data_IF_973237887407
#
_entry.id   IF_973237887407
#
_cell.length_a   1.000
_cell.length_b   1.000
_cell.length_c   1.000
_cell.angle_alpha   90.00
_cell.angle_beta   90.00
_cell.angle_gamma   90.00
#
_symmetry.space_group_name_H-M   'P 1'
#
loop_
_entity.id
_entity.type
_entity.pdbx_description
1 polymer ?
#
# COMPACT_ATOMS: atom_id res chain seq x y z
N UNK A 1 40.56 -93.21 -37.32
CA UNK A 1 39.22 -92.66 -37.72
C UNK A 1 38.75 -91.39 -37.31
N UNK A 2 39.24 -89.89 -38.00
CA UNK A 2 39.61 -88.85 -37.41
C UNK A 2 38.41 -88.29 -36.97
N UNK A 3 37.81 -87.97 -36.03
CA UNK A 3 36.70 -86.87 -35.72
C UNK A 3 37.83 -85.49 -35.28
N UNK A 4 37.27 -84.45 -35.76
CA UNK A 4 37.74 -82.77 -36.33
C UNK A 4 36.32 -82.30 -35.73
N UNK A 5 37.00 -81.57 -34.15
CA UNK A 5 36.19 -80.79 -33.05
C UNK A 5 36.61 -79.39 -33.68
N UNK A 6 35.24 -78.52 -34.56
CA UNK A 6 35.44 -77.37 -34.73
C UNK A 6 34.84 -76.50 -34.04
N UNK A 7 36.05 -75.80 -33.22
CA UNK A 7 35.75 -74.83 -32.08
C UNK A 7 35.43 -73.51 -32.85
N UNK A 8 33.91 -73.24 -32.73
CA UNK A 8 33.54 -71.77 -32.77
C UNK A 8 33.35 -70.74 -32.05
N UNK A 9 33.98 -69.69 -32.33
CA UNK A 9 34.15 -68.62 -30.65
C UNK A 9 33.27 -67.63 -31.31
N UNK A 10 32.49 -67.90 -30.25
CA UNK A 10 31.13 -66.51 -29.93
C UNK A 10 31.44 -65.35 -29.61
N UNK A 11 31.63 -64.12 -30.38
CA UNK A 11 31.92 -62.78 -30.61
C UNK A 11 30.67 -62.14 -29.69
N UNK A 12 30.66 -62.02 -28.26
CA UNK A 12 29.48 -61.61 -27.56
C UNK A 12 30.02 -59.60 -27.61
N UNK A 13 29.47 -58.92 -28.88
CA UNK A 13 29.37 -57.38 -28.85
C UNK A 13 28.29 -56.52 -27.92
N UNK A 14 29.00 -56.55 -26.64
CA UNK A 14 28.19 -55.53 -25.84
C UNK A 14 28.13 -54.21 -26.29
N UNK A 15 26.98 -53.75 -26.97
CA UNK A 15 26.61 -51.97 -27.22
C UNK A 15 26.19 -51.70 -25.86
N UNK A 16 27.37 -50.96 -25.68
CA UNK A 16 26.98 -49.65 -24.66
C UNK A 16 26.35 -48.45 -25.43
N UNK A 17 24.83 -48.68 -24.91
CA UNK A 17 23.73 -47.43 -25.84
C UNK A 17 23.72 -46.06 -24.59
N UNK A 18 24.80 -45.57 -24.81
CA UNK A 18 24.85 -44.09 -24.25
C UNK A 18 23.14 -43.40 -24.28
N UNK A 19 22.68 -43.52 -23.29
CA UNK A 19 21.45 -42.56 -23.10
C UNK A 19 22.21 -41.28 -22.55
N UNK A 20 22.21 -40.05 -24.07
CA UNK A 20 22.26 -39.07 -23.80
C UNK A 20 21.01 -38.01 -22.85
N UNK A 21 21.09 -37.64 -21.35
CA UNK A 21 19.96 -37.31 -21.26
C UNK A 21 19.99 -35.49 -21.94
N UNK A 22 19.03 -35.23 -22.09
CA UNK A 22 19.13 -34.16 -22.57
C UNK A 22 19.18 -32.65 -21.72
N UNK A 23 20.28 -32.19 -21.09
CA UNK A 23 20.25 -31.17 -20.31
C UNK A 23 19.65 -30.13 -20.55
N UNK A 24 18.33 -30.39 -19.79
CA UNK A 24 17.36 -29.52 -19.41
C UNK A 24 18.29 -27.71 -19.51
N UNK A 25 18.27 -26.56 -20.76
CA UNK A 25 18.72 -25.55 -20.79
C UNK A 25 17.16 -24.84 -19.90
N UNK A 26 17.99 -24.77 -18.71
CA UNK A 26 17.10 -23.72 -17.80
C UNK A 26 17.26 -22.25 -18.59
N UNK A 27 15.71 -21.92 -18.97
CA UNK A 27 15.05 -21.02 -19.65
C UNK A 27 15.54 -19.65 -18.25
N UNK A 28 16.63 -19.67 -18.18
CA UNK A 28 16.42 -18.01 -17.40
C UNK A 28 15.26 -17.30 -17.86
N UNK A 29 14.20 -16.88 -16.95
CA UNK A 29 13.20 -16.40 -17.28
C UNK A 29 13.62 -14.98 -17.88
N UNK A 30 13.53 -14.49 -18.77
CA UNK A 30 14.20 -12.84 -19.38
C UNK A 30 13.37 -11.86 -18.47
N UNK A 31 14.16 -10.83 -17.57
CA UNK A 31 13.39 -9.88 -17.21
C UNK A 31 11.95 -8.82 -17.55
N UNK A 32 11.11 -9.05 -17.22
CA UNK A 32 9.99 -8.12 -17.77
C UNK A 32 10.52 -6.88 -18.42
N UNK A 33 10.25 -6.52 -19.76
CA UNK A 33 10.61 -5.13 -20.30
C UNK A 33 9.77 -4.15 -19.26
N UNK A 34 8.96 -4.16 -18.75
CA UNK A 34 8.32 -3.09 -17.70
C UNK A 34 7.23 -3.68 -17.02
N UNK A 35 6.78 -3.30 -15.73
CA UNK A 35 6.23 -4.11 -14.56
C UNK A 35 4.75 -2.36 -14.30
N UNK A 36 3.71 -2.60 -13.74
CA UNK A 36 3.16 -2.02 -13.96
C UNK A 36 2.75 -1.59 -12.28
N UNK A 37 2.71 -0.07 -11.97
CA UNK A 37 2.67 0.39 -10.82
C UNK A 37 0.73 1.30 -10.43
N UNK A 38 0.01 -0.16 -9.53
CA UNK A 38 -1.42 0.51 -9.57
C UNK A 38 -1.24 1.70 -8.17
N UNK A 39 -2.14 2.51 -8.50
CA UNK A 39 -2.16 3.50 -7.35
C UNK A 39 -3.44 4.38 -7.32
N UNK A 40 -3.86 5.28 -6.22
CA UNK A 40 -4.75 6.29 -6.24
C UNK A 40 -4.52 7.31 -7.32
N UNK A 41 -5.88 7.97 -7.55
CA UNK A 41 -6.30 9.28 -8.96
C UNK A 41 -4.96 10.36 -8.51
N UNK A 42 -4.41 10.44 -9.75
CA UNK A 42 -3.54 12.16 -10.00
C UNK A 42 -4.05 12.61 -8.76
N UNK A 43 -3.36 13.85 -8.39
CA UNK A 43 -3.20 14.80 -7.17
C UNK A 43 -3.47 14.01 -5.40
N UNK A 44 -3.66 12.65 -5.51
CA UNK A 44 -3.34 12.33 -3.98
C UNK A 44 -1.86 11.85 -3.94
N UNK A 45 -1.47 12.25 -2.54
CA UNK A 45 0.01 11.75 -2.25
C UNK A 45 0.55 10.43 -2.88
N UNK A 46 -0.56 9.06 -2.96
CA UNK A 46 -0.37 7.70 -3.21
C UNK A 46 -0.18 7.64 -4.73
N UNK A 47 -0.46 8.95 -5.61
CA UNK A 47 0.33 8.42 -6.91
C UNK A 47 1.85 9.54 -6.59
N UNK A 48 1.81 10.58 -6.22
CA UNK A 48 2.92 11.20 -5.95
C UNK A 48 4.25 9.84 -5.49
N UNK A 49 3.92 8.91 -4.45
CA UNK A 49 4.79 8.24 -3.91
C UNK A 49 4.96 7.19 -4.92
N UNK A 50 3.88 6.50 -5.46
CA UNK A 50 4.11 5.53 -6.76
C UNK A 50 4.75 6.13 -7.92
N UNK A 51 4.81 7.30 -8.51
CA UNK A 51 5.52 7.83 -9.71
C UNK A 51 7.20 8.25 -8.65
N UNK A 52 7.15 8.71 -7.69
CA UNK A 52 8.71 8.72 -7.19
C UNK A 52 9.47 7.05 -7.23
N UNK A 53 8.98 5.97 -6.72
CA UNK A 53 9.41 4.76 -6.64
C UNK A 53 9.54 3.99 -8.18
N UNK A 54 8.40 4.37 -9.07
CA UNK A 54 8.43 4.00 -10.18
C UNK A 54 9.98 4.82 -11.22
N UNK A 55 9.96 6.18 -10.72
CA UNK A 55 10.91 6.73 -11.29
C UNK A 55 12.62 6.17 -10.93
N UNK A 56 12.51 5.99 -9.39
CA UNK A 56 13.67 5.00 -8.96
C UNK A 56 14.00 3.83 -9.25
N UNK A 57 12.99 2.96 -9.62
CA UNK A 57 12.82 1.56 -10.37
C UNK A 57 13.66 1.61 -11.52
N UNK A 58 12.93 2.67 -12.65
CA UNK A 58 12.98 2.74 -13.59
C UNK A 58 14.78 3.05 -13.61
N UNK A 59 15.31 3.89 -12.94
CA UNK A 59 16.31 4.71 -13.34
C UNK A 59 17.33 3.55 -13.09
N UNK A 60 17.17 2.38 -12.53
CA UNK A 60 18.48 1.50 -11.73
C UNK A 60 18.03 0.03 -11.36
N UNK A 61 16.76 -0.62 -12.31
CA UNK A 61 16.34 -1.83 -12.45
C UNK A 61 16.65 -2.18 -14.01
N UNK A 62 16.62 -3.29 -14.21
CA UNK A 62 17.08 -3.68 -15.91
C UNK A 62 15.11 -3.83 -16.92
N UNK A 63 14.54 -2.91 -15.46
CA UNK A 63 12.75 -2.51 -16.59
C UNK A 63 12.34 -1.31 -16.14
N UNK A 64 11.28 -1.12 -16.37
CA UNK A 64 10.56 0.29 -16.71
C UNK A 64 9.55 0.23 -15.07
N UNK A 65 9.15 1.12 -14.59
CA UNK A 65 7.98 0.73 -13.73
C UNK A 65 7.03 1.86 -14.33
N UNK A 66 5.67 1.44 -15.00
CA UNK A 66 4.53 2.28 -15.20
C UNK A 66 3.62 2.41 -14.07
N UNK A 67 3.31 3.86 -13.99
CA UNK A 67 2.01 4.18 -13.04
C UNK A 67 0.67 4.16 -13.52
N UNK A 68 -0.08 3.04 -13.24
CA UNK A 68 -1.58 3.06 -13.45
C UNK A 68 -2.32 3.56 -12.59
N UNK A 69 -2.88 5.43 -12.48
CA UNK A 69 -3.99 5.29 -11.46
C UNK A 69 -5.17 4.66 -11.69
N UNK A 70 -6.27 4.68 -10.59
CA UNK A 70 -7.28 4.12 -10.51
C UNK A 70 -8.14 5.26 -9.35
N UNK A 71 -9.41 5.06 -9.25
CA UNK A 71 -10.43 5.97 -8.56
C UNK A 71 -10.05 5.41 -6.99
N UNK A 72 -9.37 4.43 -6.81
CA UNK A 72 -8.99 4.49 -5.05
C UNK A 72 -8.67 3.04 -5.04
N UNK A 73 -8.12 2.74 -4.28
CA UNK A 73 -7.34 1.08 -3.30
C UNK A 73 -8.02 0.45 -4.22
N UNK A 74 -9.98 0.15 -3.75
CA UNK A 74 -10.93 -0.99 -4.22
C UNK A 74 -11.08 -0.85 -5.19
N UNK A 75 -10.62 -0.65 -6.36
CA UNK A 75 -10.72 -0.18 -7.79
C UNK A 75 -9.67 -1.78 -8.45
N UNK A 76 -8.37 -1.50 -7.85
CA UNK A 76 -7.28 -2.04 -8.38
C UNK A 76 -6.74 -3.34 -7.48
N UNK A 77 -7.16 -3.37 -5.98
CA UNK A 77 -6.80 -4.80 -5.22
C UNK A 77 -7.17 -5.98 -5.93
N UNK A 78 -8.33 -6.17 -6.93
CA UNK A 78 -8.74 -7.53 -7.11
C UNK A 78 -7.71 -7.42 -8.33
N UNK A 79 -7.10 -6.37 -9.30
CA UNK A 79 -6.33 -6.73 -10.09
C UNK A 79 -4.91 -7.26 -10.19
N UNK A 80 -4.71 -6.56 -8.52
CA UNK A 80 -3.14 -6.66 -8.03
C UNK A 80 -3.24 -8.34 -7.25
N UNK A 81 -4.68 -8.49 -7.15
CA UNK A 81 -4.93 -10.73 -6.45
C UNK A 81 -4.82 -11.26 -7.44
N UNK A 82 -5.43 -11.12 -8.77
CA UNK A 82 -5.15 -11.35 -9.48
C UNK A 82 -3.99 -11.60 -10.79
N UNK A 83 -2.72 -10.91 -10.02
CA UNK A 83 -1.72 -10.87 -11.15
C UNK A 83 -1.40 -10.13 -12.44
N UNK A 84 -2.75 -9.46 -12.81
CA UNK A 84 -3.15 -8.13 -13.92
C UNK A 84 -2.26 -6.90 -13.72
N UNK A 85 -2.22 -7.17 -12.34
CA UNK A 85 -1.12 -5.48 -12.04
C UNK A 85 -0.02 -6.03 -10.94
N UNK A 86 1.02 -5.81 -10.99
CA UNK A 86 2.84 -6.42 -10.67
C UNK A 86 2.73 -5.55 -9.53
N UNK A 87 2.82 -4.50 -9.23
CA UNK A 87 2.70 -3.78 -8.36
C UNK A 87 1.88 -2.69 -7.57
N UNK A 88 1.51 -2.34 -6.60
CA UNK A 88 0.69 -1.20 -5.96
C UNK A 88 1.53 -0.41 -4.90
N UNK A 89 0.67 1.05 -4.74
CA UNK A 89 1.08 1.58 -3.52
C UNK A 89 -0.19 1.64 -2.65
N UNK A 90 -0.50 1.34 -1.39
CA UNK A 90 -1.90 1.03 -0.87
C UNK A 90 -1.16 1.27 0.63
N UNK A 91 -2.55 1.74 1.22
CA UNK A 91 -2.72 1.81 3.20
C UNK A 91 -2.42 0.81 3.60
N UNK A 92 -1.60 1.03 4.58
CA UNK A 92 -1.54 -0.52 5.30
C UNK A 92 -2.77 -1.57 6.33
N UNK A 93 -4.19 -0.28 6.36
CA UNK A 93 -5.43 -0.83 7.16
C UNK A 93 -5.69 -1.76 6.31
N UNK A 94 -6.41 -0.62 4.71
CA UNK A 94 -6.78 -1.28 4.45
C UNK A 94 -6.28 -2.67 3.51
N UNK A 95 -5.05 -3.02 3.17
CA UNK A 95 -4.42 -4.20 2.77
C UNK A 95 -4.92 -5.21 3.72
N UNK A 96 -4.36 -5.10 5.26
CA UNK A 96 -4.90 -5.79 6.60
C UNK A 96 -6.21 -6.55 6.50
N UNK A 97 -7.63 -5.48 6.07
CA UNK A 97 -8.78 -6.00 5.72
C UNK A 97 -8.94 -6.36 4.73
N UNK A 98 -8.40 -5.94 3.21
CA UNK A 98 -8.39 -7.19 2.18
C UNK A 98 -7.92 -8.44 2.01
N UNK A 99 -6.74 -8.47 2.64
CA UNK A 99 -5.50 -9.52 2.98
C UNK A 99 -6.26 -10.75 3.79
N UNK A 100 -7.18 -9.85 4.60
CA UNK A 100 -7.69 -11.47 6.00
C UNK A 100 -9.16 -11.62 5.41
N UNK A 101 -9.86 -10.32 4.47
CA UNK A 101 -11.53 -10.43 4.02
C UNK A 101 -12.09 -10.55 4.87
N UNK A 102 -13.68 -10.06 4.67
CA UNK A 102 -14.74 -9.83 5.50
C UNK A 102 -15.25 -10.97 6.34
N UNK A 103 -15.28 -11.74 6.17
CA UNK A 103 -15.18 -13.16 7.26
C UNK A 103 -14.52 -13.04 8.43
N UNK A 104 -13.07 -12.70 8.42
CA UNK A 104 -12.65 -13.19 9.74
C UNK A 104 -11.82 -11.29 10.23
N UNK A 105 -11.93 -9.97 9.35
CA UNK A 105 -11.62 -9.12 9.95
C UNK A 105 -12.83 -8.02 9.72
N UNK A 106 -13.17 -7.34 10.28
CA UNK A 106 -14.17 -5.77 10.36
C UNK A 106 -13.50 -5.16 11.05
N UNK A 107 -13.37 -3.47 10.47
CA UNK A 107 -13.46 -2.19 11.62
C UNK A 107 -14.99 -1.65 11.52
N UNK A 108 -15.62 -1.37 12.40
CA UNK A 108 -17.02 -0.69 12.53
C UNK A 108 -17.79 -1.49 11.84
N UNK A 109 -17.43 -2.86 12.14
CA UNK A 109 -18.59 -4.12 11.99
C UNK A 109 -18.81 -3.56 10.48
N UNK A 110 -17.64 -3.38 10.01
CA UNK A 110 -17.70 -3.83 8.41
C UNK A 110 -16.56 -4.40 7.78
N UNK A 111 -16.51 -4.95 6.30
CA UNK A 111 -15.44 -4.32 5.41
C UNK A 111 -15.50 -5.32 4.32
N UNK A 112 -16.14 -4.16 3.58
CA UNK A 112 -16.58 -4.29 2.25
C UNK A 112 -14.90 -4.78 0.89
N UNK A 113 -13.80 -4.25 1.78
CA UNK A 113 -12.61 -4.90 0.83
C UNK A 113 -13.13 -6.30 0.31
N UNK A 114 -12.36 -6.98 -1.09
CA UNK A 114 -12.33 -8.10 -1.70
C UNK A 114 -11.81 -8.67 -0.98
N UNK A 115 -11.55 -9.43 -0.70
CA UNK A 115 -10.27 -10.95 -0.31
C UNK A 115 -9.13 -10.69 -1.30
N UNK A 116 -8.28 -10.71 -0.57
CA UNK A 116 -6.64 -10.60 -1.93
C UNK A 116 -5.65 -11.44 -1.05
N UNK A 117 -5.58 -12.53 -0.57
CA UNK A 117 -4.95 -13.41 -0.26
C UNK A 117 -3.56 -13.45 -1.17
N UNK A 118 -3.13 -13.00 -2.30
CA UNK A 118 -2.33 -12.88 -2.40
C UNK A 118 -1.63 -11.78 -2.66
N UNK A 119 -1.84 -10.80 -2.31
CA UNK A 119 -0.94 -9.66 -1.78
C UNK A 119 0.19 -9.69 -1.51
N UNK A 120 1.31 -9.51 -0.92
CA UNK A 120 2.77 -9.56 -0.37
C UNK A 120 3.34 -8.22 -0.87
N UNK A 121 3.32 -8.06 0.87
CA UNK A 121 4.46 -6.72 1.31
C UNK A 121 5.95 -6.68 0.37
N UNK A 122 6.58 -5.59 -0.43
CA UNK A 122 7.52 -5.06 -0.39
C UNK A 122 8.14 -4.59 0.36
N UNK A 123 7.86 -3.14 0.66
CA UNK A 123 7.86 -2.42 1.30
C UNK A 123 6.98 -1.56 2.31
N UNK A 124 7.09 -1.83 3.55
CA UNK A 124 6.77 -0.45 4.16
C UNK A 124 7.11 0.77 4.08
N UNK A 125 6.53 1.78 3.85
CA UNK A 125 6.92 2.83 3.80
C UNK A 125 6.69 4.03 4.96
N UNK A 126 6.52 5.79 4.33
CA UNK A 126 6.54 6.23 5.53
C UNK A 126 5.23 6.39 6.20
N UNK A 127 4.83 6.80 7.48
CA UNK A 127 3.51 7.14 7.46
C UNK A 127 2.59 8.57 6.61
N UNK A 128 1.81 8.21 6.22
CA UNK A 128 0.80 8.93 5.69
C UNK A 128 -0.28 9.92 6.49
N UNK A 129 0.04 11.08 6.70
CA UNK A 129 -1.03 12.05 7.39
C UNK A 129 -1.98 12.16 6.73
N UNK A 130 -3.34 12.31 7.56
CA UNK A 130 -4.53 13.24 7.14
C UNK A 130 -6.10 13.20 7.89
N UNK A 131 -6.43 14.45 7.28
CA UNK A 131 -7.46 14.21 8.26
C UNK A 131 -9.21 15.03 7.42
N UNK A 132 -9.98 15.48 8.49
CA UNK A 132 -11.31 15.86 7.76
C UNK A 132 -10.92 17.49 7.56
N UNK A 133 -11.26 17.93 6.01
CA UNK A 133 -10.87 19.18 5.29
C UNK A 133 -12.24 19.88 5.49
N UNK A 134 -11.77 21.46 5.72
CA UNK A 134 -13.06 22.24 5.57
C UNK A 134 -12.97 23.74 4.44
N UNK A 135 -13.41 24.02 3.95
CA UNK A 135 -13.30 25.73 3.91
C UNK A 135 -13.22 26.79 4.83
N UNK A 136 -12.01 27.26 4.84
CA UNK A 136 -12.05 28.53 5.90
C UNK A 136 -13.11 29.35 6.51
N UNK A 137 -14.00 29.64 5.70
CA UNK A 137 -15.19 30.10 5.76
C UNK A 137 -16.30 29.99 6.52
N UNK A 138 -16.10 28.44 6.75
CA UNK A 138 -17.25 27.88 7.76
C UNK A 138 -16.82 28.01 8.99
N UNK A 139 -15.85 28.30 9.63
CA UNK A 139 -15.48 28.37 11.02
C UNK A 139 -14.71 26.88 11.67
N UNK A 140 -15.01 26.09 11.03
CA UNK A 140 -15.05 25.14 11.34
C UNK A 140 -13.44 24.93 11.89
N UNK A 141 -13.00 24.00 13.03
CA UNK A 141 -11.62 24.33 13.39
C UNK A 141 -11.31 23.16 14.05
N UNK A 142 -12.52 22.24 14.94
CA UNK A 142 -11.83 21.04 15.26
C UNK A 142 -13.45 20.04 14.85
N UNK A 143 -12.89 18.81 15.72
CA UNK A 143 -13.82 17.74 14.80
C UNK A 143 -15.32 18.07 15.71
N UNK A 144 -15.03 18.47 16.84
CA UNK A 144 -16.38 18.92 17.37
C UNK A 144 -17.22 19.33 16.79
N UNK A 145 -17.15 20.23 16.58
CA UNK A 145 -17.89 21.49 15.68
C UNK A 145 -18.37 20.80 14.10
N UNK A 146 -17.48 19.26 13.95
CA UNK A 146 -18.91 18.29 12.83
C UNK A 146 -19.77 18.04 13.01
N UNK A 147 -20.33 18.36 13.90
CA UNK A 147 -21.38 17.99 14.81
C UNK A 147 -22.82 18.30 13.97
N UNK A 148 -24.04 17.63 13.17
CA UNK A 148 -24.72 18.21 12.41
C UNK A 148 -24.43 19.06 10.87
N UNK A 149 -22.73 18.69 10.74
CA UNK A 149 -22.60 19.01 9.62
C UNK A 149 -22.46 18.08 8.37
N UNK A 150 -22.84 18.76 6.94
CA UNK A 150 -22.83 17.87 5.21
C UNK A 150 -21.28 17.51 5.65
N UNK A 151 -20.82 16.37 5.87
CA UNK A 151 -19.72 15.21 5.46
C UNK A 151 -19.67 14.51 4.52
N UNK A 152 -18.82 14.69 3.66
CA UNK A 152 -18.53 13.68 2.50
C UNK A 152 -18.84 12.44 3.15
N UNK A 153 -19.21 11.09 2.12
CA UNK A 153 -19.43 9.98 2.50
C UNK A 153 -19.94 8.79 1.75
N UNK A 154 -19.62 7.51 2.20
CA UNK A 154 -19.89 6.85 1.33
C UNK A 154 -18.62 5.91 0.35
N UNK A 155 -17.93 6.68 -0.30
CA UNK A 155 -17.19 6.66 -1.23
C UNK A 155 -16.92 4.93 -1.82
N UNK A 156 -17.62 4.54 -2.60
CA UNK A 156 -18.01 3.54 -2.87
C UNK A 156 -16.08 3.05 -4.17
N UNK A 157 -15.95 3.62 -4.61
CA UNK A 157 -14.74 3.43 -5.15
C UNK A 157 -13.12 3.48 -4.75
N UNK A 158 -13.27 4.83 -3.49
CA UNK A 158 -12.64 4.70 -2.19
C UNK A 158 -12.57 4.25 -0.74
N UNK A 159 -12.52 3.42 -0.43
CA UNK A 159 -13.51 2.59 0.96
C UNK A 159 -12.76 2.88 1.68
N UNK A 160 -10.74 3.15 1.57
CA UNK A 160 -10.02 4.03 2.50
C UNK A 160 -10.63 5.06 3.35
N UNK A 161 -11.07 5.79 2.36
CA UNK A 161 -11.34 7.72 2.98
C UNK A 161 -12.61 7.04 3.72
N UNK A 162 -13.68 6.32 4.15
CA UNK A 162 -14.50 5.80 4.58
C UNK A 162 -13.93 5.75 5.77
N UNK A 163 -12.95 4.82 6.15
CA UNK A 163 -12.48 4.26 7.32
C UNK A 163 -11.99 5.60 8.01
N UNK A 164 -10.94 6.45 6.95
CA UNK A 164 -10.61 7.17 7.16
C UNK A 164 -11.20 8.67 7.96
N UNK A 165 -12.65 8.97 7.54
CA UNK A 165 -13.60 9.92 8.36
C UNK A 165 -14.36 9.19 9.30
N UNK A 166 -14.44 7.94 9.77
CA UNK A 166 -14.73 6.81 10.48
C UNK A 166 -13.91 7.14 11.62
N UNK A 167 -12.98 6.81 11.52
CA UNK A 167 -11.76 7.15 12.37
C UNK A 167 -11.49 8.48 13.03
N UNK A 168 -11.58 9.73 12.42
CA UNK A 168 -11.37 11.20 12.18
C UNK A 168 -12.75 11.39 13.19
N UNK A 169 -13.98 10.83 12.96
CA UNK A 169 -14.93 11.55 13.44
C UNK A 169 -15.17 10.45 15.07
N UNK A 170 -14.45 9.42 15.28
CA UNK A 170 -14.20 8.66 16.32
C UNK A 170 -13.64 9.52 17.28
N UNK A 171 -12.73 10.11 16.64
CA UNK A 171 -11.66 10.64 17.40
C UNK A 171 -12.34 11.66 18.50
N UNK A 172 -13.28 12.20 18.25
CA UNK A 172 -13.83 13.45 18.92
C UNK A 172 -15.17 12.96 19.33
N UNK A 173 -15.35 11.35 19.82
CA UNK A 173 -16.60 10.95 20.35
C UNK A 173 -17.97 10.77 19.10
N UNK A 174 -17.66 11.06 18.10
CA UNK A 174 -18.52 11.23 16.69
C UNK A 174 -18.56 10.10 16.13
N UNK A 175 -19.95 9.82 15.64
CA UNK A 175 -20.13 8.64 14.50
C UNK A 175 -20.59 9.43 13.28
N UNK A 176 -20.65 8.39 12.56
CA UNK A 176 -21.99 8.10 11.37
C UNK A 176 -23.10 9.20 11.56
N UNK A 177 -23.50 9.19 12.51
CA UNK A 177 -24.86 9.31 13.04
C UNK A 177 -25.11 10.39 13.68
N UNK A 178 -23.80 10.79 13.53
CA UNK A 178 -23.98 12.39 14.18
C UNK A 178 -23.92 13.33 13.32
N UNK A 179 -23.58 13.25 11.77
CA UNK A 179 -23.74 14.15 10.65
C UNK A 179 -24.52 13.41 9.67
N UNK A 180 -24.82 14.76 8.25
CA UNK A 180 -25.04 14.47 7.38
C UNK A 180 -24.00 13.92 6.68
N UNK A 181 -24.54 13.01 6.01
CA UNK A 181 -23.64 11.94 4.69
C UNK A 181 -23.95 13.11 3.81
N UNK A 182 -23.34 13.57 2.61
CA UNK A 182 -23.02 13.61 1.21
C UNK A 182 -22.38 12.60 0.46
N UNK A 183 -23.19 11.69 0.06
CA UNK A 183 -22.11 10.33 -1.03
C UNK A 183 -21.46 11.02 -2.00
N UNK A 184 -20.31 10.50 -2.00
CA UNK A 184 -19.24 10.90 -3.01
C UNK A 184 -18.28 9.40 -3.45
N UNK A 185 -18.25 9.31 -4.73
CA UNK A 185 -17.47 8.35 -5.11
C UNK A 185 -16.38 7.67 -4.58
N UNK A 186 -15.43 8.93 -4.66
CA UNK A 186 -14.01 8.77 -4.46
C UNK A 186 -13.55 10.46 -3.59
N UNK A 187 -12.11 10.06 -3.34
CA UNK A 187 -11.84 11.50 -2.32
C UNK A 187 -11.56 12.42 -3.02
N UNK A 188 -11.33 12.58 -4.30
CA UNK A 188 -10.92 13.95 -5.32
C UNK A 188 -12.65 14.64 -5.62
N UNK A 189 -13.27 13.42 -5.75
CA UNK A 189 -14.75 14.48 -5.47
C UNK A 189 -15.43 14.47 -4.29
N UNK A 190 -14.81 13.89 -3.11
CA UNK A 190 -15.27 14.51 -2.05
C UNK A 190 -14.74 16.56 -1.96
N UNK A 191 -13.20 16.31 -2.23
CA UNK A 191 -13.10 17.60 -2.14
C UNK A 191 -13.46 18.85 -3.13
N UNK A 192 -13.89 18.23 -4.21
CA UNK A 192 -15.02 19.03 -5.72
C UNK A 192 -16.05 19.25 -4.44
N UNK A 193 -16.78 18.39 -4.05
CA UNK A 193 -18.05 18.74 -2.96
C UNK A 193 -18.11 19.83 -2.07
N UNK A 194 -17.03 19.80 -1.36
CA UNK A 194 -16.44 20.64 -0.11
C UNK A 194 -16.49 22.37 -1.55
N UNK A 195 -15.51 22.14 -2.48
CA UNK A 195 -15.09 23.56 -3.12
C UNK A 195 -16.81 24.10 -3.59
N UNK A 196 -17.63 23.13 -4.37
CA UNK A 196 -19.13 23.75 -4.91
C UNK A 196 -20.00 24.15 -3.96
N UNK A 197 -19.45 23.68 -2.29
CA UNK A 197 -20.54 24.04 -1.06
C UNK A 197 -21.47 23.27 -0.69
N UNK A 198 -21.17 21.67 -1.62
CA UNK A 198 -22.69 20.68 -1.57
C UNK A 198 -22.24 19.84 -0.28
N UNK A 199 -20.27 19.96 -0.25
CA UNK A 199 -20.64 19.03 1.69
C UNK A 199 -19.72 20.60 2.25
N UNK A 200 -19.87 20.61 3.95
CA UNK A 200 -19.31 21.34 4.57
C UNK A 200 -18.08 20.99 5.49
N UNK A 201 -17.65 19.31 5.19
CA UNK A 201 -16.35 18.81 5.52
C UNK A 201 -15.83 17.50 4.81
N UNK A 202 -15.17 17.39 3.93
CA UNK A 202 -14.31 16.33 3.22
C UNK A 202 -13.11 15.77 4.26
N UNK A 203 -12.89 15.11 3.08
CA UNK A 203 -11.40 14.27 3.76
C UNK A 203 -10.34 14.01 2.68
N UNK A 204 -9.15 14.45 3.32
CA UNK A 204 -7.60 14.15 2.35
C UNK A 204 -6.68 13.99 2.87
N UNK A 205 -5.39 13.53 2.60
CA UNK A 205 -4.33 13.54 2.71
C UNK A 205 -3.83 14.81 2.92
N UNK A 206 -2.59 14.98 3.62
CA UNK A 206 -2.25 16.63 4.09
C UNK A 206 -0.91 16.41 2.33
N UNK A 207 -0.65 17.22 2.31
CA UNK A 207 0.53 17.32 1.28
C UNK A 207 0.48 16.96 -0.27
N UNK A 208 -1.46 17.11 -0.71
CA UNK A 208 -1.73 16.53 -1.63
C UNK A 208 -2.11 17.76 -2.81
N UNK A 209 -1.37 17.48 -3.91
CA UNK A 209 -1.42 18.18 -5.12
C UNK A 209 -3.51 18.97 -4.99
N UNK A 210 -4.23 17.89 -4.61
CA UNK A 210 -5.69 18.43 -4.70
C UNK A 210 -5.78 19.42 -3.53
N UNK A 211 -5.58 19.62 -2.61
CA UNK A 211 -5.66 20.30 -1.88
C UNK A 211 -5.11 21.67 -1.49
N UNK A 212 -4.04 22.00 -2.12
CA UNK A 212 -3.14 22.81 -2.84
C UNK A 212 -4.32 23.45 -4.02
N UNK A 213 -4.83 22.59 -4.79
CA UNK A 213 -5.49 23.59 -5.83
C UNK A 213 -7.12 23.75 -5.40
N UNK A 214 -7.44 23.37 -4.25
CA UNK A 214 -8.37 23.62 -3.24
C UNK A 214 -8.40 24.76 -2.39
N UNK A 215 -7.16 24.74 -1.93
CA UNK A 215 -6.59 25.88 -1.16
C UNK A 215 -6.67 27.35 -1.95
N UNK A 216 -6.14 27.10 -3.16
CA UNK A 216 -5.89 28.23 -3.92
C UNK A 216 -7.69 29.04 -4.88
N UNK A 217 -7.96 27.95 -4.61
CA UNK A 217 -9.70 28.66 -5.02
C UNK A 217 -10.35 28.80 -4.35
N UNK A 218 -10.63 28.37 -2.74
CA UNK A 218 -11.83 28.44 -2.12
C UNK A 218 -11.11 28.97 -0.77
N UNK A 219 -9.44 28.61 -0.03
CA UNK A 219 -8.92 28.34 0.65
C UNK A 219 -9.76 27.43 1.86
N UNK A 220 -8.66 26.86 2.00
CA UNK A 220 -8.93 25.10 2.79
C UNK A 220 -8.84 25.51 4.23
N UNK A 221 -8.70 24.35 5.02
CA UNK A 221 -8.11 24.22 6.34
C UNK A 221 -8.35 22.48 6.21
N UNK A 222 -7.50 21.88 7.29
CA UNK A 222 -7.19 20.42 8.17
C UNK A 222 -7.97 21.13 9.00
N UNK A 223 -9.72 20.49 9.91
CA UNK A 223 -9.74 19.78 11.05
C UNK A 223 -9.14 19.32 12.20
N UNK A 224 -8.82 20.37 13.03
CA UNK A 224 -8.13 19.34 14.40
C UNK A 224 -8.60 18.17 14.90
N UNK A 225 -8.24 17.28 14.88
CA UNK A 225 -8.46 16.12 15.17
C UNK A 225 -8.48 16.21 17.31
N UNK A 226 -8.73 15.24 17.67
CA UNK A 226 -8.50 15.20 19.44
C UNK A 226 -7.68 14.39 19.77
N UNK A 227 -6.50 15.03 19.93
CA UNK A 227 -4.96 14.70 20.31
C UNK A 227 -5.01 14.17 21.76
N UNK A 228 -6.25 14.36 22.54
CA UNK A 228 -6.19 13.69 24.06
C UNK A 228 -5.84 12.50 24.08
N UNK A 229 -5.65 11.88 25.11
CA UNK A 229 -5.38 10.55 25.32
C UNK A 229 -6.55 9.56 25.46
N UNK A 230 -8.02 10.54 25.35
CA UNK A 230 -9.22 9.55 25.39
C UNK A 230 -9.07 9.64 23.49
N UNK A 231 -8.80 10.56 22.78
CA UNK A 231 -8.93 10.81 21.37
C UNK A 231 -8.15 9.58 20.52
N UNK A 232 -6.78 9.67 20.76
CA UNK A 232 -6.09 8.57 20.72
C UNK A 232 -6.63 7.36 21.06
N UNK A 233 -7.30 7.20 22.47
CA UNK A 233 -7.65 5.39 22.36
C UNK A 233 -9.14 5.27 21.83
N UNK A 234 -10.17 6.26 21.31
CA UNK A 234 -10.99 6.24 20.37
C UNK A 234 -10.68 5.76 19.46
N UNK A 235 -9.43 6.10 18.28
CA UNK A 235 -9.38 6.30 17.26
C UNK A 235 -8.66 4.95 17.06
N UNK A 236 -7.43 4.28 18.06
CA UNK A 236 -7.25 2.98 18.06
C UNK A 236 -8.29 1.61 18.16
N UNK A 237 -9.45 2.49 18.75
CA UNK A 237 -10.12 1.07 19.20
C UNK A 237 -11.32 1.38 17.82
N UNK A 238 -11.72 2.44 17.29
CA UNK A 238 -12.27 2.44 15.88
C UNK A 238 -11.68 1.80 14.68
N UNK A 239 -10.47 2.26 14.56
CA UNK A 239 -9.51 1.84 13.64
C UNK A 239 -8.55 1.27 13.89
N UNK A 240 -8.09 -0.27 14.24
CA UNK A 240 -6.56 -0.53 14.55
C UNK A 240 -5.89 0.27 13.24
N UNK A 241 -4.84 0.53 13.95
CA UNK A 241 -3.94 0.75 12.98
C UNK A 241 -3.26 2.50 12.44
N UNK A 242 -4.54 2.95 13.33
CA UNK A 242 -4.30 4.80 12.89
C UNK A 242 -4.27 5.30 14.22
N UNK A 243 -3.50 6.37 14.40
CA UNK A 243 -2.56 7.00 15.62
C UNK A 243 -2.92 8.38 15.17
N UNK A 244 -2.64 9.38 16.41
CA UNK A 244 -2.76 10.38 16.42
C UNK A 244 -1.62 11.05 16.04
N UNK A 245 -1.26 12.03 15.21
CA UNK A 245 -0.35 12.80 15.53
C UNK A 245 -0.29 14.57 15.87
N UNK A 246 0.84 15.29 15.69
CA UNK A 246 0.13 17.06 15.55
C UNK A 246 0.83 17.26 14.82
N UNK A 247 0.82 18.13 13.16
CA UNK A 247 1.32 18.86 12.19
C UNK A 247 1.83 20.66 13.15
N UNK A 248 3.04 20.84 13.17
CA UNK A 248 2.98 22.44 13.30
C UNK A 248 2.26 23.19 12.08
N UNK A 249 1.65 24.58 12.72
CA UNK A 249 1.04 25.06 12.11
C UNK A 249 2.11 26.11 10.53
N UNK A 250 1.90 25.64 9.43
CA UNK A 250 2.24 26.76 8.02
C UNK A 250 3.18 24.65 7.95
N UNK A 251 2.98 23.97 8.18
CA UNK A 251 3.76 22.62 7.68
C UNK A 251 3.99 22.43 6.55
N UNK A 252 2.44 22.20 5.90
CA UNK A 252 1.54 22.05 4.75
C UNK A 252 1.00 23.01 4.46
N UNK A 253 -0.02 23.06 3.37
CA UNK A 253 -1.08 23.26 2.66
C UNK A 253 -2.12 23.59 3.21
N UNK A 254 -3.23 24.22 4.19
CA UNK A 254 -4.10 23.89 4.78
C UNK A 254 -3.97 23.60 6.54
N UNK A 255 -2.72 23.72 6.95
CA UNK A 255 -2.35 23.34 8.45
C UNK A 255 -2.21 24.75 8.63
N UNK A 256 -3.52 25.64 9.04
CA UNK A 256 -2.78 27.03 9.64
C UNK A 256 -3.23 27.07 11.50
N UNK A 257 -3.18 25.97 12.31
CA UNK A 257 -2.22 26.49 13.64
C UNK A 257 -2.07 25.09 13.46
N UNK A 258 -1.33 24.71 14.89
CA UNK A 258 -0.87 23.59 15.56
C UNK A 258 -2.17 22.50 15.07
N UNK A 259 -2.16 21.40 14.13
CA UNK A 259 -3.09 20.81 13.95
C UNK A 259 -3.50 18.96 14.27
N UNK A 260 -3.96 18.60 15.07
CA UNK A 260 -4.09 16.95 15.11
C UNK A 260 -4.60 16.59 14.15
N UNK A 261 -4.07 15.41 13.63
CA UNK A 261 -4.11 14.63 12.80
C UNK A 261 -4.00 12.98 12.83
N UNK A 262 -4.70 12.41 11.99
CA UNK A 262 -4.24 11.17 12.04
C UNK A 262 -3.61 10.49 11.01
N UNK A 263 -2.64 9.21 11.54
CA UNK A 263 -2.05 8.50 10.27
C UNK A 263 -1.84 7.15 10.28
N UNK A 264 -0.99 6.72 8.90
CA UNK A 264 -1.00 5.13 8.98
C UNK A 264 -0.23 5.21 7.75
N UNK A 265 0.24 3.71 8.11
CA UNK A 265 1.41 3.60 6.85
C UNK A 265 1.30 3.60 5.23
N UNK A 266 1.71 3.51 4.34
CA UNK A 266 1.78 3.19 3.42
C UNK A 266 2.73 2.36 3.18
N UNK A 267 2.60 1.40 2.32
CA UNK A 267 2.64 -0.05 1.56
C UNK A 267 3.42 0.50 0.63
N UNK A 268 4.09 -0.69 0.09
CA UNK A 268 4.64 -1.10 -1.20
C UNK A 268 4.22 -1.64 -1.47
N UNK A 269 3.26 -2.98 -2.28
CA UNK A 269 3.35 -4.24 -2.36
C UNK A 269 3.01 -5.01 -3.92
N UNK A 270 3.43 -6.48 -3.85
CA UNK A 270 2.86 -6.61 -5.38
C UNK A 270 2.19 -8.18 -5.23
N UNK A 271 2.07 -8.73 -6.34
CA UNK A 271 1.21 -10.22 -6.42
C UNK A 271 2.16 -10.99 -6.01
N UNK A 272 1.82 -11.99 -5.36
CA UNK A 272 2.80 -13.32 -4.45
C UNK A 272 3.24 -14.34 -5.59
N UNK A 273 3.13 -14.23 -6.97
CA UNK A 273 3.55 -14.99 -7.81
C UNK A 273 4.66 -14.25 -8.60
N UNK A 274 4.85 -12.74 -8.73
CA UNK A 274 5.64 -11.73 -9.15
C UNK A 274 6.96 -12.60 -9.01
N UNK A 275 7.88 -12.98 -10.33
CA UNK A 275 9.38 -13.50 -10.22
C UNK A 275 10.27 -12.84 -9.18
N UNK A 276 10.80 -13.85 -8.27
CA UNK A 276 11.67 -13.48 -7.03
C UNK A 276 12.57 -12.28 -7.40
N UNK A 277 13.46 -12.60 -8.53
CA UNK A 277 14.79 -11.66 -9.66
C UNK A 277 13.83 -10.38 -10.15
N UNK A 278 12.75 -10.37 -10.19
CA UNK A 278 11.88 -8.43 -10.73
C UNK A 278 11.53 -8.08 -9.26
N UNK A 279 11.31 -8.82 -7.79
CA UNK A 279 10.88 -8.09 -6.89
C UNK A 279 12.46 -7.92 -6.35
N UNK A 280 13.72 -8.50 -6.32
CA UNK A 280 15.19 -8.13 -5.75
C UNK A 280 15.20 -7.04 -6.71
N UNK A 281 15.34 -6.86 -7.81
CA UNK A 281 15.54 -5.82 -8.46
C UNK A 281 15.33 -4.56 -8.39
N UNK A 282 13.42 -4.54 -7.82
CA UNK A 282 13.13 -3.71 -7.83
C UNK A 282 13.50 -2.83 -6.48
N UNK A 283 13.51 -3.76 -5.55
CA UNK A 283 14.14 -3.50 -3.59
C UNK A 283 15.68 -3.39 -3.98
N UNK A 284 16.27 -3.44 -4.47
CA UNK A 284 17.44 -3.11 -5.25
C UNK A 284 17.93 -2.12 -5.47
N UNK A 285 16.82 -1.32 -6.44
CA UNK A 285 16.82 0.20 -7.27
C UNK A 285 16.45 0.74 -6.16
N UNK A 286 15.54 0.66 -5.09
CA UNK A 286 15.22 1.71 -3.92
C UNK A 286 16.02 1.71 -3.01
N UNK A 287 16.45 0.54 -2.49
CA UNK A 287 17.40 0.18 -1.13
C UNK A 287 18.90 0.78 -1.65
N UNK A 288 19.52 0.75 -2.52
CA UNK A 288 20.94 1.04 -3.17
C UNK A 288 20.55 2.66 -3.36
N UNK A 289 19.28 3.76 -3.73
CA UNK A 289 19.08 4.92 -4.21
C UNK A 289 18.25 5.49 -3.05
N UNK A 290 17.94 4.77 -1.93
CA UNK A 290 16.84 5.62 -0.94
C UNK A 290 17.17 7.28 -0.67
N UNK A 291 18.08 7.70 -0.93
CA UNK A 291 18.60 9.11 -0.78
C UNK A 291 18.08 9.92 -2.28
N UNK A 292 17.46 9.46 -3.01
CA UNK A 292 17.10 9.77 -4.56
C UNK A 292 15.45 10.26 -4.34
N UNK A 293 14.60 9.81 -3.08
CA UNK A 293 13.35 9.62 -3.03
C UNK A 293 12.81 10.69 -2.48
N UNK A 294 13.81 11.51 -0.98
CA UNK A 294 13.07 12.45 -0.27
C UNK A 294 12.95 13.66 -1.30
N UNK A 295 14.22 14.07 -2.02
CA UNK A 295 14.03 15.02 -3.23
C UNK A 295 12.56 15.07 -4.07
N UNK A 296 12.18 13.97 -4.20
CA UNK A 296 10.63 13.74 -5.37
C UNK A 296 9.59 14.29 -4.93
N UNK A 297 9.12 14.24 -3.57
CA UNK A 297 7.99 14.77 -2.72
C UNK A 297 8.56 14.43 -1.14
N UNK A 298 7.91 15.74 -0.33
CA UNK A 298 7.80 15.43 0.92
C UNK A 298 7.37 14.16 2.27
N UNK A 299 6.62 13.56 1.19
CA UNK A 299 6.07 11.77 1.60
C UNK A 299 7.41 11.13 1.75
N UNK A 300 8.37 11.37 1.12
CA UNK A 300 9.54 10.12 1.26
C UNK A 300 10.58 10.62 2.17
N UNK A 301 10.66 11.75 2.96
CA UNK A 301 11.48 12.42 3.91
C UNK A 301 11.33 10.56 4.98
N UNK A 302 10.55 9.90 5.42
CA UNK A 302 10.58 8.86 6.97
C UNK A 302 10.72 7.87 5.53
N UNK A 303 10.66 7.79 4.53
CA UNK A 303 11.27 6.52 3.91
C UNK A 303 12.33 5.89 3.24
N UNK A 304 12.59 5.28 5.11
CA UNK A 304 14.05 4.73 4.79
C UNK A 304 14.35 3.23 4.64
N UNK A 305 15.50 2.82 4.81
CA UNK A 305 15.83 1.54 5.28
C UNK A 305 15.32 0.91 6.10
N UNK A 306 15.46 1.50 7.08
CA UNK A 306 15.04 1.17 9.00
C UNK A 306 13.82 0.69 9.05
N UNK A 307 12.89 1.56 8.52
CA UNK A 307 11.31 1.26 8.19
C UNK A 307 10.67 0.63 6.95
N UNK A 308 11.80 -0.09 5.74
CA UNK A 308 11.41 -1.05 5.04
C UNK A 308 10.99 -2.10 5.44
N UNK A 309 12.07 -3.13 6.50
CA UNK A 309 12.09 -3.99 6.80
C UNK A 309 11.13 -3.90 8.43
N UNK A 310 9.95 -4.30 8.52
CA UNK A 310 9.52 -4.41 9.77
C UNK A 310 8.53 -5.70 10.35
N UNK A 311 8.47 -5.91 11.59
CA UNK A 311 7.98 -6.96 12.36
C UNK A 311 6.07 -6.43 12.40
N UNK A 312 5.91 -5.37 12.48
CA UNK A 312 4.89 -4.68 12.48
C UNK A 312 4.30 -4.08 11.06
N UNK A 313 3.46 -5.29 10.88
CA UNK A 313 2.56 -4.84 9.08
C UNK A 313 1.78 -6.00 9.47
N UNK A 314 0.80 -5.90 8.45
CA UNK A 314 -1.09 -6.46 8.67
C UNK A 314 -0.49 -7.46 7.29
N UNK A 315 -0.16 -7.71 6.48
CA UNK A 315 0.18 -8.55 5.10
C UNK A 315 1.60 -9.24 5.72
N UNK A 316 1.78 -10.23 4.69
CA UNK A 316 3.02 -11.45 4.64
C UNK A 316 4.03 -10.70 3.71
N UNK A 317 5.40 -10.71 3.81
CA UNK A 317 6.15 -10.18 2.49
C UNK A 317 6.39 -10.92 1.80
N UNK A 318 6.76 -10.76 0.69
CA UNK A 318 7.28 -11.06 -0.75
C UNK A 318 8.26 -12.50 -0.52
N UNK A 319 8.23 -13.36 -1.06
CA UNK A 319 9.43 -14.39 -0.66
C UNK A 319 10.72 -13.99 -0.85
N UNK A 320 10.64 -13.54 -2.21
CA UNK A 320 11.82 -12.49 -2.59
C UNK A 320 12.27 -11.56 -1.87
N UNK A 321 11.58 -10.93 -1.03
CA UNK A 321 11.75 -9.99 -0.17
C UNK A 321 12.30 -10.53 0.82
N UNK A 322 11.68 -11.54 1.76
CA UNK A 322 12.38 -12.33 2.63
C UNK A 322 13.68 -12.42 2.28
N UNK A 323 14.34 -12.82 1.55
CA UNK A 323 15.56 -13.65 0.55
C UNK A 323 16.67 -12.08 0.98
N UNK A 324 16.36 -11.10 0.22
CA UNK A 324 16.88 -9.92 0.27
C UNK A 324 16.85 -9.23 1.41
N UNK A 325 15.98 -9.05 2.26
CA UNK A 325 16.36 -8.55 3.72
C UNK A 325 17.20 -9.46 4.95
N UNK A 326 16.82 -11.11 4.37
CA UNK A 326 18.20 -11.17 5.11
C UNK A 326 19.31 -11.27 4.72
N UNK A 327 19.75 -10.89 3.11
CA UNK A 327 21.01 -10.67 2.63
C UNK A 327 21.21 -9.36 3.14
N UNK A 328 20.81 -8.25 3.32
CA UNK A 328 21.28 -7.07 3.63
C UNK A 328 20.88 -6.92 5.17
N UNK A 329 20.82 -7.97 6.45
CA UNK A 329 20.82 -8.30 7.46
C UNK A 329 19.63 -7.41 8.08
N UNK A 330 18.66 -6.87 7.62
CA UNK A 330 17.60 -6.08 7.82
C UNK A 330 16.26 -6.82 8.44
N UNK A 331 16.67 -8.59 7.96
CA UNK A 331 15.35 -9.28 8.78
C UNK A 331 15.71 -10.17 10.30
N UNK A 332 14.72 -9.27 10.96
CA UNK A 332 14.75 -9.99 12.30
C UNK A 332 14.11 -11.79 12.78
N UNK A 333 14.19 -12.20 14.03
CA UNK A 333 13.39 -13.60 14.65
C UNK A 333 12.11 -13.08 14.25
N UNK A 334 11.78 -11.70 14.97
CA UNK A 334 10.39 -11.40 15.28
C UNK A 334 9.38 -11.12 14.02
N UNK A 335 10.05 -10.88 13.28
CA UNK A 335 9.55 -10.69 11.28
C UNK A 335 9.26 -12.30 11.22
N UNK A 336 10.21 -13.12 11.30
CA UNK A 336 10.00 -14.55 10.68
C UNK A 336 8.90 -15.64 11.83
N UNK A 337 8.92 -14.54 12.82
CA UNK A 337 7.16 -15.11 13.39
C UNK A 337 6.03 -14.45 13.01
N UNK A 338 6.18 -13.08 12.65
CA UNK A 338 5.07 -12.36 11.99
C UNK A 338 4.61 -12.53 10.61
N UNK A 339 5.78 -13.49 9.60
CA UNK A 339 5.77 -13.73 8.71
C UNK A 339 4.87 -15.38 8.39
N UNK A 340 5.25 -15.96 9.68
CA UNK A 340 4.55 -17.10 9.70
C UNK A 340 3.23 -17.14 10.05
N UNK A 341 2.77 -15.99 10.76
CA UNK A 341 1.66 -16.07 11.54
C UNK A 341 0.59 -15.34 9.90
N UNK A 342 1.22 -14.42 9.76
CA UNK A 342 -0.01 -13.51 8.61
C UNK A 342 0.01 -14.71 7.45
N UNK A 343 1.18 -15.69 6.79
CA UNK A 343 0.59 -17.18 6.15
C UNK A 343 -0.39 -17.63 6.43
N UNK A 344 -0.02 -17.86 7.62
CA UNK A 344 -1.26 -19.01 8.37
C UNK A 344 -2.52 -18.52 8.53
N UNK A 345 -3.06 -16.86 7.78
CA UNK A 345 -4.52 -16.78 8.05
C UNK A 345 -4.98 -17.03 6.30
N UNK A 346 -4.09 -17.32 5.16
CA UNK A 346 -4.60 -17.63 4.15
C UNK A 346 -3.47 -19.14 3.89
N UNK A 347 -3.81 -19.56 3.96
CA UNK A 347 -3.16 -21.00 3.78
C UNK A 347 -3.20 -21.50 2.33
#
# INVERSE_FOLDING_TARGET
MNARWNSRCLIVVTAFVLVQLPAGTAHAQQAPKSVTVGTNPAGTVFYAVAGGLASVISGAAPFQAVVQPYTGTSTFLPLLDHGELDLGVVNAVDMGLAYQGPARFKIGGRNPFPHVPNTRLLMRGSPLTASLVTRRDTGIKTVHEVKGKRVTGEYPAHLAVWYSVFGSLASGGLSWDDVKVVPVPAVNEGIDALVQGRADVSNHAVGSAKIKEADAGVGVRYVSLDCSPQGEERIKKAVPGYYLTTLKSGSSTGIVGDTCVQAYDIYFVGHKALPGQVVQAALKALWDNVEKLPPLHPQFKDWTRERAASADVTIPYHPGVVEFYKEKGAWSAKMDETQKKLLALNP
#
